data_IF_068263551410
#
_entry.id   IF_068263551410
#
_cell.length_a   1.000
_cell.length_b   1.000
_cell.length_c   1.000
_cell.angle_alpha   90.00
_cell.angle_beta   90.00
_cell.angle_gamma   90.00
#
_symmetry.space_group_name_H-M   'P 1'
#
loop_
_entity.id
_entity.type
_entity.pdbx_description
1 polymer ?
#
# COMPACT_ATOMS: atom_id res chain seq x y z
N UNK A 1 -41.52 -95.75 70.47
CA UNK A 1 -42.83 -96.05 69.58
C UNK A 1 -42.69 -95.80 68.11
N UNK A 2 -42.81 -97.32 66.92
CA UNK A 2 -42.71 -97.10 65.98
C UNK A 2 -41.70 -96.63 64.80
N UNK A 3 -40.84 -97.15 64.27
CA UNK A 3 -40.94 -98.02 62.90
C UNK A 3 -41.46 -96.42 61.98
N UNK A 4 -39.99 -96.77 60.68
CA UNK A 4 -39.51 -97.32 59.51
C UNK A 4 -38.60 -96.39 58.94
N UNK A 5 -37.90 -97.53 58.76
CA UNK A 5 -36.78 -97.27 57.19
C UNK A 5 -37.31 -97.60 55.95
N UNK A 6 -37.36 -97.23 54.93
CA UNK A 6 -36.04 -96.56 53.93
C UNK A 6 -36.52 -96.23 52.58
N UNK A 7 -35.52 -96.20 52.06
CA UNK A 7 -35.49 -95.52 50.20
C UNK A 7 -35.42 -94.07 49.61
N UNK A 8 -34.15 -94.45 49.16
CA UNK A 8 -33.81 -93.26 47.77
C UNK A 8 -34.51 -91.97 46.70
N UNK A 9 -33.05 -91.62 46.58
CA UNK A 9 -32.76 -90.94 45.07
C UNK A 9 -33.26 -89.15 45.18
N UNK A 10 -32.53 -88.76 45.33
CA UNK A 10 -32.74 -87.53 43.85
C UNK A 10 -32.59 -85.79 44.30
N UNK A 11 -32.12 -85.22 43.64
CA UNK A 11 -31.84 -83.31 43.69
C UNK A 11 -31.53 -82.94 44.51
N UNK A 12 -30.59 -82.49 44.21
CA UNK A 12 -29.94 -81.19 45.10
C UNK A 12 -29.78 -80.18 43.79
N UNK A 13 -30.87 -79.08 43.90
CA UNK A 13 -30.61 -77.83 42.77
C UNK A 13 -29.12 -76.74 43.75
N UNK A 14 -28.67 -76.21 42.25
CA UNK A 14 -27.64 -75.22 42.27
C UNK A 14 -27.79 -74.18 43.41
N UNK A 15 -26.38 -73.72 43.61
CA UNK A 15 -26.13 -72.72 44.17
C UNK A 15 -24.74 -71.88 43.65
N UNK A 16 -24.78 -70.71 42.97
CA UNK A 16 -23.71 -69.95 42.12
C UNK A 16 -22.24 -69.56 42.60
N UNK A 17 -21.15 -70.19 41.93
CA UNK A 17 -19.61 -69.64 42.39
C UNK A 17 -19.33 -69.00 40.71
N UNK A 18 -19.47 -67.35 41.17
CA UNK A 18 -18.63 -66.46 40.35
C UNK A 18 -17.18 -66.51 39.74
N UNK A 19 -17.38 -67.32 38.73
CA UNK A 19 -16.27 -67.09 37.35
C UNK A 19 -15.92 -65.51 36.74
N UNK A 20 -15.69 -64.78 38.10
CA UNK A 20 -14.91 -63.13 37.64
C UNK A 20 -14.12 -63.36 36.48
N UNK A 21 -14.57 -62.70 35.06
CA UNK A 21 -13.74 -62.10 34.37
C UNK A 21 -12.86 -60.96 34.33
N UNK A 22 -11.86 -60.86 34.46
CA UNK A 22 -10.91 -59.93 34.95
C UNK A 22 -10.95 -58.88 33.56
N UNK A 23 -11.75 -57.71 33.60
CA UNK A 23 -12.01 -57.19 32.30
C UNK A 23 -10.71 -56.14 32.67
N UNK A 24 -9.97 -56.33 31.52
CA UNK A 24 -8.76 -55.48 31.35
C UNK A 24 -9.08 -54.05 31.39
N UNK A 25 -9.73 -53.00 32.08
CA UNK A 25 -9.95 -51.70 31.72
C UNK A 25 -8.65 -51.27 31.14
N UNK A 26 -8.10 -50.88 30.48
CA UNK A 26 -6.94 -50.50 29.79
C UNK A 26 -7.05 -48.73 30.19
N UNK A 27 -6.16 -48.14 30.77
CA UNK A 27 -6.46 -46.44 31.25
C UNK A 27 -6.60 -45.64 30.07
N UNK A 28 -7.37 -44.95 29.89
CA UNK A 28 -7.82 -44.19 28.60
C UNK A 28 -6.29 -43.11 28.86
N UNK A 29 -5.89 -43.33 27.54
CA UNK A 29 -4.63 -41.92 27.73
C UNK A 29 -4.07 -41.61 26.67
N UNK A 30 -3.43 -40.72 26.64
CA UNK A 30 -2.83 -40.04 25.34
C UNK A 30 -1.30 -39.81 25.33
N UNK A 31 -0.91 -39.42 23.96
CA UNK A 31 0.23 -39.07 23.76
C UNK A 31 0.51 -38.06 23.82
N UNK A 32 1.69 -37.48 24.01
CA UNK A 32 2.19 -35.65 24.47
C UNK A 32 3.70 -35.93 23.78
N UNK A 33 4.21 -35.45 23.19
CA UNK A 33 5.93 -35.54 23.07
C UNK A 33 6.55 -34.22 23.12
N UNK A 34 7.19 -34.17 24.45
CA UNK A 34 8.03 -33.42 24.93
C UNK A 34 9.29 -33.47 24.57
N UNK A 35 10.56 -32.63 24.42
CA UNK A 35 11.63 -32.41 23.78
C UNK A 35 12.00 -33.24 23.15
N UNK A 36 11.03 -33.99 22.09
CA UNK A 36 11.71 -34.77 21.10
C UNK A 36 10.88 -36.79 21.44
N UNK A 37 10.75 -36.73 22.60
CA UNK A 37 10.34 -38.46 23.46
C UNK A 37 8.93 -38.36 23.41
N UNK A 38 8.41 -38.85 23.18
CA UNK A 38 6.64 -39.52 23.24
C UNK A 38 6.17 -39.54 24.42
N UNK A 39 5.78 -39.42 25.08
CA UNK A 39 4.99 -40.10 26.84
C UNK A 39 3.62 -40.62 26.57
N UNK A 40 3.35 -41.16 27.18
CA UNK A 40 2.11 -42.15 27.07
C UNK A 40 1.57 -41.60 28.46
N UNK A 41 0.50 -41.08 28.54
CA UNK A 41 0.45 -40.23 30.07
C UNK A 41 -1.33 -40.61 30.27
N UNK A 42 -1.93 -40.48 30.80
CA UNK A 42 -3.28 -40.71 31.50
C UNK A 42 -4.15 -39.69 31.24
N UNK A 43 -5.60 -40.16 30.38
CA UNK A 43 -6.53 -38.92 30.15
C UNK A 43 -6.81 -37.52 31.18
N UNK A 44 -6.95 -38.25 32.12
CA UNK A 44 -7.01 -37.07 32.87
C UNK A 44 -6.07 -35.84 33.44
N UNK A 45 -4.70 -36.11 32.39
CA UNK A 45 -4.02 -34.89 32.60
C UNK A 45 -4.00 -33.71 31.48
N UNK A 46 -4.73 -34.65 30.28
CA UNK A 46 -4.86 -34.10 28.86
C UNK A 46 -5.32 -32.47 29.43
N UNK A 47 -6.16 -32.34 29.82
CA UNK A 47 -6.51 -30.94 30.43
C UNK A 47 -6.03 -30.12 30.98
N UNK A 48 -4.71 -30.41 32.04
CA UNK A 48 -3.76 -29.93 32.04
C UNK A 48 -3.00 -29.61 31.32
N UNK A 49 -2.32 -30.08 30.44
CA UNK A 49 -1.30 -29.72 29.59
C UNK A 49 -1.97 -29.08 28.33
N UNK A 50 -3.13 -29.26 27.59
CA UNK A 50 -3.50 -28.61 26.48
C UNK A 50 -4.03 -26.76 27.18
N UNK A 51 -4.32 -27.02 29.39
CA UNK A 51 -4.30 -25.37 29.75
C UNK A 51 -3.01 -24.62 29.73
N UNK A 52 -1.98 -25.47 29.91
CA UNK A 52 -0.54 -25.07 29.82
C UNK A 52 -0.42 -24.41 28.53
N UNK A 53 -0.40 -25.00 27.34
CA UNK A 53 -0.14 -24.71 26.24
C UNK A 53 -0.75 -23.46 26.03
N UNK A 54 -2.30 -23.15 25.72
CA UNK A 54 -2.95 -22.46 25.87
C UNK A 54 -2.55 -20.93 26.50
N UNK A 55 -1.86 -21.36 27.86
CA UNK A 55 -1.57 -20.06 28.37
C UNK A 55 -0.27 -19.59 28.14
N UNK A 56 0.65 -20.50 27.35
CA UNK A 56 1.69 -20.10 26.79
C UNK A 56 1.48 -19.55 25.97
N UNK A 57 0.38 -19.91 24.87
CA UNK A 57 0.36 -19.29 23.61
C UNK A 57 -0.47 -17.61 23.87
N UNK A 58 -1.42 -17.68 24.60
CA UNK A 58 -2.24 -16.36 25.51
C UNK A 58 -0.96 -15.29 25.80
N UNK A 59 0.22 -15.75 26.46
CA UNK A 59 0.98 -14.93 27.08
C UNK A 59 1.80 -14.46 26.06
N UNK A 60 2.51 -15.71 24.98
CA UNK A 60 2.85 -15.23 23.98
C UNK A 60 2.18 -13.92 23.27
N UNK A 61 0.71 -14.30 22.84
CA UNK A 61 -0.17 -13.42 22.18
C UNK A 61 -0.21 -11.79 22.82
N UNK A 62 -0.55 -11.89 24.16
CA UNK A 62 -0.69 -10.60 24.98
C UNK A 62 0.90 -9.95 25.24
N UNK A 63 1.81 -10.92 24.80
CA UNK A 63 3.30 -9.99 25.05
C UNK A 63 3.79 -9.30 23.68
N UNK A 64 3.21 -10.10 22.47
CA UNK A 64 3.32 -10.02 21.23
C UNK A 64 2.40 -8.29 20.94
N UNK A 65 1.01 -8.32 21.45
CA UNK A 65 0.25 -7.05 21.20
C UNK A 65 0.58 -6.54 22.27
N UNK A 66 1.31 -6.23 23.54
CA UNK A 66 1.43 -5.24 24.11
C UNK A 66 3.00 -4.44 23.45
N UNK A 67 4.12 -5.62 22.55
CA UNK A 67 5.11 -5.23 22.18
C UNK A 67 4.25 -4.53 20.77
N UNK A 68 4.17 -5.04 19.75
CA UNK A 68 2.89 -4.20 18.67
C UNK A 68 2.85 -3.16 19.29
N UNK A 69 1.74 -2.49 20.43
CA UNK A 69 0.85 -1.58 20.50
C UNK A 69 2.24 -0.67 21.11
N UNK A 70 3.34 -1.44 21.56
CA UNK A 70 4.17 0.18 22.35
C UNK A 70 5.25 -0.01 20.87
N UNK A 71 5.20 -0.21 20.24
CA UNK A 71 5.82 -0.19 18.74
C UNK A 71 5.25 1.36 18.07
N UNK A 72 3.50 1.17 18.15
CA UNK A 72 2.89 1.92 17.56
C UNK A 72 3.38 3.63 18.16
N UNK A 73 2.80 2.97 19.33
CA UNK A 73 2.68 4.53 20.34
C UNK A 73 3.83 5.10 20.09
N UNK A 74 5.13 4.72 20.17
CA UNK A 74 6.85 5.16 19.82
C UNK A 74 6.64 5.99 18.65
N UNK A 75 6.28 5.24 18.25
CA UNK A 75 5.71 5.90 16.36
C UNK A 75 4.90 7.29 16.44
N UNK A 76 4.13 7.47 16.60
CA UNK A 76 3.53 8.07 16.94
C UNK A 76 3.77 8.90 17.79
N UNK A 77 4.98 9.27 18.82
CA UNK A 77 4.99 10.15 19.52
C UNK A 77 6.54 10.75 18.85
N UNK A 78 7.29 9.76 18.04
CA UNK A 78 8.31 10.09 17.63
C UNK A 78 7.17 11.29 16.43
N UNK A 79 6.45 11.00 15.79
CA UNK A 79 5.77 11.86 14.31
C UNK A 79 5.65 13.15 15.51
N UNK A 80 4.43 13.00 16.19
CA UNK A 80 4.19 14.18 16.96
C UNK A 80 5.25 15.26 17.46
N UNK A 81 6.61 14.78 17.74
CA UNK A 81 7.26 15.60 18.07
C UNK A 81 8.48 16.04 16.92
N UNK A 82 8.56 15.69 15.79
CA UNK A 82 8.78 16.21 14.71
C UNK A 82 7.82 17.16 14.13
N UNK A 83 7.03 17.31 14.06
CA UNK A 83 5.90 18.22 13.87
C UNK A 83 5.80 19.28 14.39
N UNK A 84 5.96 18.83 16.10
CA UNK A 84 6.02 19.85 16.41
C UNK A 84 7.41 21.04 16.41
N UNK A 85 8.34 20.58 16.17
CA UNK A 85 9.61 21.00 15.93
C UNK A 85 9.59 21.51 14.73
N UNK A 86 9.09 20.97 13.48
CA UNK A 86 9.00 21.75 12.16
C UNK A 86 8.14 23.43 12.36
N UNK A 87 6.90 22.90 13.32
CA UNK A 87 6.17 23.88 13.77
C UNK A 87 6.98 25.35 14.61
N UNK A 88 7.50 24.45 15.27
CA UNK A 88 8.35 25.80 15.75
C UNK A 88 9.49 26.31 15.01
N UNK A 89 10.24 25.82 14.37
CA UNK A 89 10.88 26.50 13.55
C UNK A 89 10.69 27.42 12.62
N UNK A 90 9.67 26.83 11.66
CA UNK A 90 9.00 28.23 10.93
C UNK A 90 8.36 29.33 11.76
N UNK A 91 7.96 29.22 12.85
CA UNK A 91 7.42 30.11 13.00
C UNK A 91 8.07 30.87 13.71
N UNK A 92 9.46 30.34 14.21
CA UNK A 92 10.71 30.91 14.64
C UNK A 92 11.77 32.06 13.80
N UNK A 93 11.74 31.18 12.29
CA UNK A 93 11.74 31.76 11.17
C UNK A 93 11.23 33.44 10.70
N UNK A 94 10.02 32.95 10.87
CA UNK A 94 8.66 33.88 10.76
C UNK A 94 9.12 35.33 11.83
N UNK A 95 9.23 34.85 12.90
CA UNK A 95 9.36 36.21 14.20
C UNK A 95 11.20 36.76 13.85
N UNK A 96 11.84 35.89 13.05
CA UNK A 96 13.02 36.55 12.93
C UNK A 96 12.82 37.72 11.59
N UNK A 97 12.21 36.86 10.68
CA UNK A 97 11.96 37.98 9.37
C UNK A 97 10.93 39.06 10.16
N UNK A 98 9.67 38.80 11.23
CA UNK A 98 9.30 40.17 11.44
C UNK A 98 10.20 41.22 11.90
N UNK A 99 11.13 41.14 12.74
CA UNK A 99 12.36 41.46 13.12
C UNK A 99 13.15 42.20 12.44
N UNK A 100 13.41 41.49 11.28
CA UNK A 100 14.52 42.21 10.51
C UNK A 100 13.70 43.49 9.56
N UNK A 101 12.41 42.67 9.14
CA UNK A 101 11.71 43.89 8.52
C UNK A 101 11.25 45.22 9.53
N UNK A 102 11.50 45.15 10.66
CA UNK A 102 11.54 46.40 11.67
C UNK A 102 12.89 47.26 11.47
N UNK A 103 13.77 46.55 10.38
CA UNK A 103 14.88 47.57 10.06
C UNK A 103 14.79 47.77 8.83
N UNK A 104 14.22 47.88 7.81
CA UNK A 104 13.82 48.47 6.22
C UNK A 104 13.81 49.56 6.29
N UNK A 105 12.91 50.01 7.31
CA UNK A 105 12.40 51.41 7.52
C UNK A 105 13.99 52.81 8.07
N UNK A 106 14.97 51.92 8.53
CA UNK A 106 16.13 52.49 9.18
C UNK A 106 17.01 53.08 8.08
N UNK A 107 17.12 54.46 7.89
CA UNK A 107 17.81 55.11 7.00
C UNK A 107 19.57 55.37 7.95
N UNK A 108 20.18 54.45 7.56
CA UNK A 108 21.47 54.27 7.98
C UNK A 108 22.41 55.23 7.39
N UNK A 109 22.24 55.66 6.59
CA UNK A 109 23.27 56.92 6.21
C UNK A 109 23.07 58.17 7.05
N UNK A 110 21.23 58.48 7.42
CA UNK A 110 21.22 59.71 8.17
C UNK A 110 21.44 59.12 9.70
N UNK A 111 21.23 58.09 9.88
CA UNK A 111 21.46 57.97 11.33
C UNK A 111 22.95 57.34 11.96
N UNK A 112 23.69 57.14 10.67
CA UNK A 112 25.18 57.17 11.33
C UNK A 112 25.46 58.84 11.61
N UNK A 113 24.96 59.66 10.21
CA UNK A 113 26.15 61.10 10.60
C UNK A 113 24.91 62.11 11.97
N UNK A 114 24.19 61.01 12.41
CA UNK A 114 23.37 61.95 13.79
C UNK A 114 24.00 61.23 14.97
N UNK A 115 24.09 60.01 14.87
CA UNK A 115 24.37 59.17 16.21
C UNK A 115 25.41 57.57 15.66
N UNK A 116 26.48 58.03 15.45
CA UNK A 116 27.56 56.71 14.68
C UNK A 116 27.49 55.62 15.97
N UNK A 117 27.66 55.76 17.54
CA UNK A 117 27.99 54.68 17.92
C UNK A 117 26.38 53.79 18.10
N UNK A 118 25.46 54.34 18.08
CA UNK A 118 24.30 54.00 18.14
C UNK A 118 23.54 52.98 17.13
N UNK A 119 24.12 53.94 16.03
CA UNK A 119 23.97 53.35 14.64
C UNK A 119 24.92 51.79 14.31
N UNK A 120 25.99 51.63 14.96
CA UNK A 120 26.98 50.74 14.95
C UNK A 120 26.23 49.57 15.80
N UNK A 121 25.71 49.58 17.15
CA UNK A 121 25.11 48.62 18.20
C UNK A 121 23.87 48.30 17.18
N UNK A 122 23.42 49.11 16.41
CA UNK A 122 21.93 48.41 16.03
C UNK A 122 22.20 47.86 14.70
N UNK A 123 23.48 47.96 13.80
CA UNK A 123 24.29 47.27 12.78
C UNK A 123 24.11 46.45 12.95
N UNK A 124 25.02 45.65 14.30
CA UNK A 124 25.41 44.99 14.99
C UNK A 124 24.08 43.56 15.51
N UNK A 125 23.25 44.43 15.61
CA UNK A 125 22.01 43.24 15.76
C UNK A 125 21.34 42.79 14.85
N UNK A 126 21.08 43.71 13.98
CA UNK A 126 20.69 43.50 12.49
C UNK A 126 21.12 42.16 11.93
N UNK A 127 22.88 42.57 11.92
CA UNK A 127 23.86 41.33 11.27
C UNK A 127 23.60 40.49 12.51
N UNK A 128 23.35 40.34 13.76
CA UNK A 128 23.31 39.02 14.66
C UNK A 128 21.98 38.80 13.97
N UNK A 129 20.46 39.25 13.84
CA UNK A 129 19.36 38.67 13.46
C UNK A 129 19.14 38.23 12.44
N UNK A 130 19.98 38.83 11.21
CA UNK A 130 20.46 37.84 10.02
C UNK A 130 20.81 36.56 9.57
N UNK A 131 22.50 36.64 10.51
CA UNK A 131 22.90 35.13 11.08
C UNK A 131 21.69 34.23 11.20
N UNK A 132 20.93 34.23 12.57
CA UNK A 132 20.44 33.30 13.15
C UNK A 132 19.54 32.94 12.12
N UNK A 133 18.65 33.76 11.43
CA UNK A 133 18.17 33.49 10.65
C UNK A 133 18.39 32.98 9.15
N UNK A 134 19.57 33.24 8.70
CA UNK A 134 20.07 32.17 7.92
C UNK A 134 20.39 30.78 8.29
N UNK A 135 21.10 31.10 9.41
CA UNK A 135 21.67 29.32 10.27
C UNK A 135 19.88 28.59 10.48
N UNK A 136 19.40 29.21 11.10
CA UNK A 136 17.74 28.62 10.86
C UNK A 136 17.28 28.20 9.39
N UNK A 137 17.13 29.13 8.52
CA UNK A 137 16.43 28.47 7.21
C UNK A 137 17.21 27.76 7.06
N UNK A 138 18.60 27.47 6.45
CA UNK A 138 19.18 26.31 6.23
C UNK A 138 18.99 24.98 7.17
N UNK A 139 19.41 24.90 8.57
CA UNK A 139 18.82 23.95 9.13
C UNK A 139 17.09 23.39 8.68
N UNK A 140 16.27 24.24 8.63
CA UNK A 140 15.12 23.70 8.40
C UNK A 140 15.30 23.25 6.79
N UNK A 141 15.49 23.99 5.72
CA UNK A 141 15.82 23.38 4.64
C UNK A 141 16.87 21.88 4.33
N UNK A 142 17.53 21.87 5.17
CA UNK A 142 18.86 20.53 5.29
C UNK A 142 17.76 19.41 5.80
N UNK A 143 16.88 19.92 6.80
CA UNK A 143 15.34 18.62 7.23
C UNK A 143 14.76 18.04 6.19
N UNK A 144 14.02 19.12 5.64
CA UNK A 144 13.31 19.02 4.44
C UNK A 144 13.83 18.16 3.43
N UNK A 145 14.78 18.59 2.76
CA UNK A 145 15.74 17.42 1.85
C UNK A 145 16.07 16.16 2.55
N UNK A 146 16.22 16.14 3.38
CA UNK A 146 16.44 14.95 4.29
C UNK A 146 15.29 14.02 3.93
N UNK A 147 13.82 14.56 4.72
CA UNK A 147 12.48 14.11 4.36
C UNK A 147 12.03 13.51 3.19
N UNK A 148 12.37 14.35 2.08
CA UNK A 148 11.87 13.86 0.94
C UNK A 148 12.53 12.86 0.44
N UNK A 149 14.35 12.77 0.65
CA UNK A 149 14.76 11.62 0.47
C UNK A 149 14.66 10.73 1.04
N UNK A 150 14.56 10.15 2.67
CA UNK A 150 13.64 9.26 3.38
C UNK A 150 12.36 8.84 2.28
N UNK A 151 11.50 9.80 2.51
CA UNK A 151 10.31 9.23 1.62
C UNK A 151 10.25 8.60 0.16
N UNK A 152 11.68 9.48 -0.39
CA UNK A 152 11.53 8.66 -1.75
C UNK A 152 12.25 7.57 -1.96
N UNK A 153 13.12 7.51 -1.19
CA UNK A 153 13.76 6.08 -0.72
C UNK A 153 12.64 4.64 -0.29
N UNK A 154 12.13 4.82 0.74
CA UNK A 154 10.51 4.35 1.59
C UNK A 154 9.48 4.04 -0.01
N UNK A 155 9.24 4.87 -0.79
CA UNK A 155 8.61 4.85 -2.07
C UNK A 155 9.11 3.81 -2.56
N UNK A 156 10.52 4.11 -3.45
CA UNK A 156 11.16 2.88 -4.41
C UNK A 156 11.31 1.77 -3.88
N UNK A 157 11.69 1.17 -2.14
CA UNK A 157 11.77 0.00 -1.60
C UNK A 157 10.08 -0.60 -1.63
N UNK A 158 9.28 0.12 -1.50
CA UNK A 158 7.69 -0.02 -1.39
C UNK A 158 7.30 -0.49 -3.02
N UNK A 159 7.48 -0.06 -3.85
CA UNK A 159 7.89 -0.44 -5.78
C UNK A 159 8.40 -1.38 -5.64
N UNK A 160 9.63 -1.63 -5.32
CA UNK A 160 10.52 -2.79 -5.31
C UNK A 160 9.88 -3.84 -4.96
N UNK A 161 9.51 -3.75 -3.78
CA UNK A 161 8.43 -5.29 -3.45
C UNK A 161 7.25 -4.98 -3.77
N UNK A 162 6.46 -4.58 -4.28
CA UNK A 162 5.12 -4.33 -5.47
C UNK A 162 5.59 -5.16 -6.36
N UNK A 163 6.61 -4.57 -6.91
CA UNK A 163 7.05 -5.38 -7.81
C UNK A 163 7.76 -6.77 -8.41
N UNK A 164 8.34 -7.15 -6.98
CA UNK A 164 8.44 -8.44 -7.26
C UNK A 164 7.07 -9.55 -6.91
N UNK A 165 6.19 -9.19 -6.01
CA UNK A 165 5.47 -9.82 -5.68
C UNK A 165 4.50 -9.53 -7.03
N UNK A 166 4.41 -8.73 -7.96
CA UNK A 166 3.40 -8.59 -9.17
C UNK A 166 4.50 -9.66 -10.13
N UNK A 167 5.60 -9.33 -10.19
CA UNK A 167 6.44 -10.98 -11.40
C UNK A 167 5.83 -11.91 -10.71
N UNK A 168 5.52 -12.90 -9.71
CA UNK A 168 5.24 -14.05 -9.54
C UNK A 168 3.32 -13.89 -9.81
N UNK A 169 2.60 -12.98 -9.93
CA UNK A 169 1.26 -13.16 -10.30
C UNK A 169 1.07 -12.87 -11.58
N UNK A 170 1.00 -11.92 -12.36
CA UNK A 170 1.52 -11.87 -13.22
C UNK A 170 2.18 -12.08 -14.38
N UNK A 171 1.82 -12.99 -15.38
CA UNK A 171 2.15 -12.96 -16.68
C UNK A 171 3.37 -12.18 -17.34
N UNK A 172 4.70 -12.41 -17.91
CA UNK A 172 5.34 -10.64 -18.61
C UNK A 172 5.08 -9.57 -17.63
N UNK A 173 5.08 -9.68 -16.60
CA UNK A 173 5.68 -8.22 -15.49
C UNK A 173 7.01 -7.73 -15.98
N UNK A 174 7.22 -6.96 -16.31
CA UNK A 174 8.68 -6.03 -16.73
C UNK A 174 8.26 -4.66 -16.01
N UNK A 175 9.47 -3.87 -16.06
CA UNK A 175 9.72 -2.64 -15.80
C UNK A 175 8.82 -1.03 -16.93
N UNK A 176 8.80 -1.93 -18.56
CA UNK A 176 7.97 -1.16 -19.11
C UNK A 176 6.10 -1.43 -19.65
N UNK A 177 6.04 -2.77 -18.97
CA UNK A 177 4.26 -2.91 -18.46
C UNK A 177 4.30 -2.07 -17.42
N UNK A 178 4.79 -1.99 -16.41
CA UNK A 178 4.69 -0.95 -15.00
C UNK A 178 4.63 0.30 -15.63
N UNK A 179 5.73 0.84 -16.47
CA UNK A 179 5.48 2.24 -17.39
C UNK A 179 4.27 2.58 -18.09
N UNK A 180 3.54 2.15 -18.71
CA UNK A 180 2.73 1.71 -19.50
C UNK A 180 0.73 1.56 -18.33
N UNK A 181 1.02 0.68 -17.46
CA UNK A 181 0.11 1.03 -16.62
C UNK A 181 0.31 2.11 -16.02
N UNK A 182 1.36 2.87 -15.70
CA UNK A 182 1.06 4.26 -15.36
C UNK A 182 0.42 5.32 -16.01
N UNK A 183 1.09 5.35 -17.41
CA UNK A 183 0.32 5.80 -18.52
C UNK A 183 -0.77 5.77 -18.29
N UNK A 184 -1.30 4.64 -18.34
CA UNK A 184 -2.62 4.29 -18.53
C UNK A 184 -3.73 4.69 -17.47
N UNK A 185 -3.37 4.90 -16.22
CA UNK A 185 -3.91 5.13 -15.07
C UNK A 185 -3.64 6.76 -15.15
N UNK A 186 -3.08 7.66 -15.29
CA UNK A 186 -3.16 8.96 -15.46
C UNK A 186 -3.96 9.14 -16.85
N UNK A 187 -4.58 8.90 -17.60
CA UNK A 187 -5.18 9.09 -18.70
C UNK A 187 -6.71 8.97 -17.65
N UNK A 188 -7.09 8.15 -16.54
CA UNK A 188 -8.46 7.92 -15.79
C UNK A 188 -7.96 9.44 -14.56
N UNK A 189 -7.17 9.84 -14.63
CA UNK A 189 -6.48 11.26 -13.76
C UNK A 189 -6.08 10.62 -12.04
N UNK A 190 -5.40 9.41 -12.40
CA UNK A 190 -5.07 8.60 -11.48
C UNK A 190 -3.34 9.12 -11.59
N UNK A 191 -2.63 9.80 -10.31
CA UNK A 191 -1.19 10.00 -10.41
C UNK A 191 -0.23 8.98 -10.05
N UNK A 192 0.84 9.23 -10.29
CA UNK A 192 2.15 8.22 -9.93
C UNK A 192 2.04 8.33 -8.47
N UNK A 193 2.02 9.44 -7.48
CA UNK A 193 1.91 9.22 -6.25
C UNK A 193 0.65 8.80 -5.92
N UNK A 194 -0.69 8.68 -6.29
CA UNK A 194 -1.40 7.79 -6.08
C UNK A 194 -0.74 6.62 -5.54
N UNK A 195 -0.61 6.08 -7.14
CA UNK A 195 -0.27 4.85 -7.64
C UNK A 195 0.93 4.04 -6.64
N UNK A 196 1.46 5.32 -6.37
CA UNK A 196 2.79 4.87 -5.00
C UNK A 196 2.91 5.25 -4.17
N UNK A 197 1.83 5.47 -3.31
CA UNK A 197 1.19 5.37 -2.02
C UNK A 197 0.38 4.57 -1.72
N UNK A 198 -0.10 4.06 -3.17
CA UNK A 198 -1.28 2.74 -2.69
C UNK A 198 -0.12 1.66 -2.71
N UNK A 199 0.63 1.23 -3.44
CA UNK A 199 1.11 0.25 -3.88
C UNK A 199 1.08 -0.98 -3.24
N UNK A 200 -0.28 -1.01 -3.72
CA UNK A 200 -1.11 -2.13 -3.51
C UNK A 200 -0.92 -3.50 -4.82
N UNK A 201 -0.46 -4.86 -4.98
CA UNK A 201 -0.69 -5.61 -5.89
C UNK A 201 -1.81 -6.08 -6.74
N UNK A 202 -2.86 -5.60 -6.00
CA UNK A 202 -4.68 -5.84 -6.03
C UNK A 202 -4.79 -5.08 -7.03
N UNK A 203 -4.43 -3.56 -6.97
CA UNK A 203 -4.87 -2.63 -7.57
C UNK A 203 -4.06 -2.77 -9.27
N UNK A 204 -2.53 -3.21 -8.95
CA UNK A 204 -1.63 -3.35 -10.24
C UNK A 204 -2.38 -3.95 -11.05
N UNK A 205 -2.90 -5.07 -10.46
CA UNK A 205 -3.18 -6.37 -10.97
C UNK A 205 -4.60 -5.71 -11.93
N UNK A 206 -5.28 -5.45 -11.34
CA UNK A 206 -6.86 -4.42 -12.10
C UNK A 206 -6.81 -3.67 -13.14
N UNK A 207 -5.51 -2.99 -12.89
CA UNK A 207 -5.19 -1.97 -13.73
C UNK A 207 -4.48 -2.53 -15.07
N UNK A 208 -3.85 -3.66 -15.12
CA UNK A 208 -2.99 -4.72 -15.64
C UNK A 208 -4.17 -5.12 -16.60
N UNK A 209 -5.40 -5.78 -15.94
CA UNK A 209 -6.34 -6.62 -16.70
C UNK A 209 -6.77 -5.37 -17.26
N UNK A 210 -7.46 -4.41 -16.97
CA UNK A 210 -8.54 -3.32 -17.54
C UNK A 210 -7.62 -2.76 -19.01
N UNK A 211 -5.78 -2.44 -18.83
CA UNK A 211 -5.24 -2.09 -19.66
C UNK A 211 -5.32 -3.33 -20.95
N UNK A 212 -5.17 -4.39 -20.55
CA UNK A 212 -5.14 -5.78 -21.20
C UNK A 212 -6.32 -5.44 -22.43
N UNK A 213 -7.69 -5.90 -21.35
CA UNK A 213 -8.94 -5.75 -22.07
C UNK A 213 -9.18 -4.59 -23.27
N UNK A 214 -8.68 -3.12 -22.80
CA UNK A 214 -8.60 -2.03 -23.49
C UNK A 214 -7.83 -2.16 -24.89
N UNK A 215 -6.52 -3.08 -24.79
CA UNK A 215 -5.69 -3.06 -25.95
C UNK A 215 -6.48 -4.10 -26.76
N UNK A 216 -6.65 -5.21 -26.28
CA UNK A 216 -7.31 -6.45 -27.45
C UNK A 216 -8.65 -5.44 -27.79
N UNK A 217 -9.44 -5.30 -27.13
CA UNK A 217 -10.65 -4.29 -27.67
C UNK A 217 -10.22 -3.30 -28.73
N UNK A 218 -9.19 -2.56 -28.64
CA UNK A 218 -8.49 -2.02 -29.51
C UNK A 218 -7.86 -2.34 -31.02
N UNK A 219 -6.99 -3.66 -30.07
CA UNK A 219 -6.45 -4.71 -31.15
C UNK A 219 -7.47 -5.05 -32.62
N UNK A 220 -8.58 -5.87 -31.61
CA UNK A 220 -9.54 -6.44 -32.36
C UNK A 220 -10.78 -5.46 -32.92
N UNK A 221 -10.88 -3.82 -32.88
CA UNK A 221 -11.58 -2.75 -33.52
C UNK A 221 -9.96 -2.28 -34.99
N UNK A 222 -8.96 -2.50 -34.52
CA UNK A 222 -8.20 -2.65 -35.46
C UNK A 222 -8.22 -3.36 -36.70
N UNK A 223 -8.01 -4.48 -36.45
CA UNK A 223 -8.01 -6.00 -37.41
C UNK A 223 -9.14 -6.13 -38.02
N UNK A 224 -10.40 -5.59 -37.59
CA UNK A 224 -11.70 -5.55 -38.22
C UNK A 224 -12.28 -4.44 -39.31
N UNK A 225 -11.10 -2.94 -38.50
CA UNK A 225 -11.16 -2.43 -39.57
C UNK A 225 -9.82 -2.63 -40.78
N UNK A 226 -8.79 -3.26 -40.39
CA UNK A 226 -7.96 -3.64 -41.73
C UNK A 226 -8.59 -5.18 -42.54
N UNK A 227 -9.46 -5.45 -42.03
CA UNK A 227 -9.96 -6.69 -42.46
C UNK A 227 -11.18 -6.19 -43.92
N UNK A 228 -11.92 -4.94 -43.58
CA UNK A 228 -12.43 -4.21 -44.03
C UNK A 228 -11.74 -3.09 -45.17
N UNK A 229 -10.49 -3.33 -45.29
CA UNK A 229 -9.83 -3.04 -46.18
C UNK A 229 -10.02 -3.52 -47.32
N UNK A 230 -10.84 -3.55 -48.56
CA UNK A 230 -11.05 -4.04 -49.79
C UNK A 230 -9.81 -4.38 -50.14
N UNK A 231 -9.27 -5.67 -50.88
CA UNK A 231 -8.24 -6.08 -51.13
C UNK A 231 -8.35 -5.53 -52.39
N UNK A 232 -7.68 -4.45 -53.04
CA UNK A 232 -7.56 -3.81 -54.32
C UNK A 232 -7.60 -4.89 -55.49
N UNK A 233 -8.35 -5.23 -56.19
CA UNK A 233 -8.71 -5.94 -57.18
C UNK A 233 -7.62 -5.01 -58.45
N UNK A 234 -6.27 -4.83 -58.48
CA UNK A 234 -5.68 -4.93 -59.72
C UNK A 234 -6.32 -5.81 -61.05
N UNK A 235 -6.82 -5.70 -61.53
CA UNK A 235 -6.43 -5.72 -63.00
C UNK A 235 -7.66 -6.32 -64.35
N UNK A 236 -8.04 -5.40 -65.11
CA UNK A 236 -9.47 -5.97 -65.91
C UNK A 236 -9.87 -5.00 -66.63
N UNK A 237 -9.37 -4.28 -67.95
CA UNK A 237 -9.63 -3.38 -69.18
C UNK A 237 -10.70 -2.94 -69.44
N UNK A 238 -10.81 -1.73 -70.00
CA UNK A 238 -11.13 -0.45 -71.14
C UNK A 238 -12.75 -0.16 -70.76
N UNK A 239 -12.85 0.98 -70.63
CA UNK A 239 -14.35 1.35 -71.36
C UNK A 239 -14.36 2.83 -70.60
N UNK A 240 -14.31 3.98 -71.44
CA UNK A 240 -14.45 5.32 -70.94
C UNK A 240 -16.35 5.43 -69.96
N UNK A 241 -16.05 6.91 -69.70
CA UNK A 241 -17.11 7.52 -69.07
C UNK A 241 -16.93 8.74 -68.21
N UNK A 242 -16.96 9.71 -68.91
CA UNK A 242 -16.96 10.93 -67.80
C UNK A 242 -17.72 11.36 -66.75
N UNK A 243 -16.98 11.81 -65.73
CA UNK A 243 -17.74 11.40 -63.95
C UNK A 243 -16.96 12.69 -63.76
N UNK A 244 -17.19 14.16 -63.33
CA UNK A 244 -17.01 14.96 -62.24
C UNK A 244 -15.96 15.30 -61.51
N UNK A 245 -15.42 16.36 -61.97
CA UNK A 245 -13.82 16.85 -61.70
C UNK A 245 -14.15 17.42 -59.95
N UNK A 246 -13.93 16.96 -58.66
CA UNK A 246 -14.04 17.86 -57.84
C UNK A 246 -13.41 19.02 -57.64
N UNK A 247 -13.49 19.76 -58.53
CA UNK A 247 -12.64 21.31 -58.92
C UNK A 247 -13.99 22.18 -58.91
N UNK A 248 -14.63 21.75 -59.09
CA UNK A 248 -16.31 22.66 -59.02
C UNK A 248 -16.63 22.72 -57.73
N UNK A 249 -16.35 21.88 -56.70
CA UNK A 249 -17.58 21.64 -55.47
C UNK A 249 -16.25 22.86 -54.79
N UNK A 250 -15.39 22.66 -54.63
CA UNK A 250 -13.88 23.71 -54.34
C UNK A 250 -14.02 25.20 -54.44
N UNK A 251 -14.13 25.64 -55.61
CA UNK A 251 -14.45 26.94 -56.32
C UNK A 251 -16.01 27.14 -56.14
N UNK A 252 -17.20 26.72 -55.58
CA UNK A 252 -17.79 26.60 -55.18
C UNK A 252 -18.41 27.38 -53.80
N UNK A 253 -17.43 26.36 -52.53
CA UNK A 253 -17.20 26.54 -51.80
C UNK A 253 -16.55 27.99 -51.25
N UNK A 254 -15.39 28.40 -52.01
CA UNK A 254 -14.53 29.16 -51.73
C UNK A 254 -15.46 30.97 -51.91
N UNK A 255 -16.36 31.14 -53.39
CA UNK A 255 -17.27 31.80 -53.42
C UNK A 255 -18.28 32.10 -52.37
N UNK A 256 -18.80 31.54 -51.99
CA UNK A 256 -19.91 31.22 -50.90
C UNK A 256 -18.92 31.58 -49.13
N UNK A 257 -18.14 31.59 -49.06
CA UNK A 257 -16.78 31.80 -47.99
C UNK A 257 -16.77 33.25 -48.60
N UNK A 258 -16.21 33.79 -49.26
CA UNK A 258 -15.89 34.86 -49.76
C UNK A 258 -17.24 36.07 -49.16
N UNK A 259 -18.47 35.79 -49.64
CA UNK A 259 -19.66 36.52 -50.17
C UNK A 259 -20.30 36.49 -47.90
N UNK A 260 -19.87 35.40 -47.19
CA UNK A 260 -20.16 35.81 -46.27
C UNK A 260 -19.40 36.67 -45.26
N UNK A 261 -17.88 36.36 -46.02
CA UNK A 261 -17.06 37.38 -45.00
C UNK A 261 -17.46 39.32 -45.79
N UNK A 262 -17.71 38.89 -46.94
CA UNK A 262 -18.47 40.50 -47.59
C UNK A 262 -19.50 41.30 -46.44
N UNK A 263 -20.37 40.21 -45.63
CA UNK A 263 -21.44 40.59 -45.23
C UNK A 263 -21.68 40.85 -43.66
N UNK A 264 -20.37 40.84 -42.93
CA UNK A 264 -20.07 40.97 -41.94
C UNK A 264 -18.82 41.93 -41.51
N UNK A 265 -18.52 43.30 -42.11
CA UNK A 265 -18.29 44.61 -41.69
C UNK A 265 -19.16 45.70 -42.18
#
# INVERSE_FOLDING_TARGET
>A
MAYQDPLTAGDAPARPDDDLELVDVAPDTFELELDGEVHTLPAGFRGAFLRQADYTRKTQELADGRRALETEREAFLREMARGRSESRDRRQLAALDDQLAAFEAVDWETYVAEDAQGAQVLWARFEALSAARDDLAEAVARTEERETLEAAREAAEAMAETGARLREEIDGWSPEVAAKLVEYGAAFGVTLEELARMADPRLWKLLHKAWRADESARGEAGAQARSLQPAVMLSGGAGGGAGVRDELATREWMRRRNAQAAKGG
#
